data_IF_082050315081
#
_entry.id   IF_082050315081
#
_cell.length_a   1.000
_cell.length_b   1.000
_cell.length_c   1.000
_cell.angle_alpha   90.00
_cell.angle_beta   90.00
_cell.angle_gamma   90.00
#
_symmetry.space_group_name_H-M   'P 1'
#
loop_
_entity.id
_entity.type
_entity.pdbx_description
1 polymer ?
#
# COMPACT_ATOMS: atom_id res chain seq x y z
N UNK A 1 -10.02 -4.42 7.79
CA UNK A 1 -9.01 -4.15 9.00
C UNK A 1 -9.80 -3.62 9.95
N UNK A 2 -10.37 -2.54 10.18
CA UNK A 2 -10.85 -1.97 11.58
C UNK A 2 -11.38 -3.17 12.52
N UNK A 3 -12.07 -4.22 11.85
CA UNK A 3 -12.88 -4.77 12.55
C UNK A 3 -11.98 -5.82 12.78
N UNK A 4 -11.19 -6.56 12.01
CA UNK A 4 -10.78 -7.70 12.44
C UNK A 4 -9.34 -7.20 13.80
N UNK A 5 -8.57 -5.86 13.20
CA UNK A 5 -8.34 -4.94 14.54
C UNK A 5 -8.33 -5.11 15.66
N UNK A 6 -10.24 -4.79 15.73
CA UNK A 6 -10.83 -4.92 17.11
C UNK A 6 -10.94 -5.86 17.45
N UNK A 7 -11.23 -6.79 16.92
CA UNK A 7 -11.13 -8.77 16.71
C UNK A 7 -9.48 -8.79 18.21
N UNK A 8 -8.05 -8.21 17.19
CA UNK A 8 -7.29 -8.58 18.08
C UNK A 8 -7.02 -7.68 18.85
N UNK A 9 -7.23 -6.33 19.50
CA UNK A 9 -6.96 -6.06 20.39
C UNK A 9 -7.74 -6.20 21.46
N UNK A 10 -9.27 -6.42 20.81
CA UNK A 10 -10.34 -6.15 22.14
C UNK A 10 -11.06 -7.59 22.70
N UNK A 11 -10.30 -8.51 21.88
CA UNK A 11 -10.52 -10.04 22.14
C UNK A 11 -12.20 -10.03 22.16
N UNK A 12 -13.31 -9.29 21.27
CA UNK A 12 -14.20 -9.29 20.91
C UNK A 12 -15.11 -10.13 19.73
N UNK A 13 -15.86 -11.24 20.34
CA UNK A 13 -15.76 -12.03 18.70
C UNK A 13 -17.02 -11.02 17.65
N UNK A 14 -18.01 -10.35 18.13
CA UNK A 14 -18.96 -9.61 17.24
C UNK A 14 -18.09 -8.64 16.29
N UNK A 15 -16.48 -8.44 16.52
CA UNK A 15 -15.72 -7.88 15.59
C UNK A 15 -15.46 -8.89 14.27
N UNK A 16 -15.17 -9.81 14.93
CA UNK A 16 -15.15 -10.99 13.78
C UNK A 16 -16.11 -11.76 12.79
N UNK A 17 -16.90 -11.98 13.82
CA UNK A 17 -18.86 -11.86 12.99
C UNK A 17 -19.14 -10.93 12.17
N UNK A 18 -18.85 -9.68 12.13
CA UNK A 18 -19.36 -8.84 11.66
C UNK A 18 -18.09 -8.06 10.52
N UNK A 19 -16.98 -8.68 10.57
CA UNK A 19 -16.09 -8.78 9.44
C UNK A 19 -16.11 -10.00 8.34
N UNK A 20 -16.78 -10.90 8.95
CA UNK A 20 -16.98 -12.49 8.23
C UNK A 20 -18.31 -12.07 7.23
N UNK A 21 -19.32 -11.56 7.62
CA UNK A 21 -20.43 -10.98 6.91
C UNK A 21 -20.02 -10.05 6.02
N UNK A 22 -19.40 -9.31 5.62
CA UNK A 22 -18.88 -8.02 4.89
C UNK A 22 -18.02 -8.45 4.02
N UNK A 23 -16.86 -9.96 4.23
CA UNK A 23 -16.19 -10.52 3.15
C UNK A 23 -17.06 -11.27 2.22
N UNK A 24 -18.63 -12.12 3.28
CA UNK A 24 -19.22 -12.99 2.72
C UNK A 24 -19.75 -12.11 1.38
N UNK A 25 -20.42 -11.16 1.50
CA UNK A 25 -21.20 -10.14 0.81
C UNK A 25 -20.26 -9.64 -0.50
N UNK A 26 -18.77 -9.29 -0.13
CA UNK A 26 -18.31 -8.36 -1.07
C UNK A 26 -17.05 -9.53 -1.80
N UNK A 27 -17.13 -10.33 -1.32
CA UNK A 27 -16.13 -11.65 -1.92
C UNK A 27 -16.58 -13.01 -2.41
N UNK A 28 -17.82 -13.39 -1.52
CA UNK A 28 -18.60 -14.87 -1.84
C UNK A 28 -19.83 -15.11 -2.46
N UNK A 29 -20.71 -13.98 -2.01
CA UNK A 29 -22.09 -13.88 -2.33
C UNK A 29 -22.59 -13.73 -3.86
N UNK A 30 -22.44 -14.87 -4.42
CA UNK A 30 -22.87 -14.49 -6.10
C UNK A 30 -23.42 -13.46 -6.29
N UNK A 31 -24.71 -13.08 -5.82
CA UNK A 31 -25.25 -11.70 -6.03
C UNK A 31 -24.75 -10.36 -5.71
N UNK A 32 -23.98 -10.39 -5.08
CA UNK A 32 -22.95 -8.96 -4.38
C UNK A 32 -21.58 -9.25 -4.99
N UNK A 33 -21.00 -10.11 -5.02
CA UNK A 33 -19.66 -10.53 -5.27
C UNK A 33 -18.86 -9.47 -6.11
N UNK A 34 -17.88 -8.61 -5.61
CA UNK A 34 -17.05 -8.13 -6.73
C UNK A 34 -16.32 -9.22 -7.72
N UNK A 35 -15.85 -9.26 -9.04
CA UNK A 35 -15.44 -9.79 -9.54
C UNK A 35 -13.53 -9.72 -9.40
N UNK A 36 -12.99 -11.27 -9.24
CA UNK A 36 -11.54 -11.02 -8.88
C UNK A 36 -10.77 -10.14 -10.21
N UNK A 37 -11.19 -8.96 -10.15
CA UNK A 37 -10.41 -7.68 -11.64
C UNK A 37 -10.70 -6.48 -11.04
N UNK A 38 -9.59 -5.81 -12.22
CA UNK A 38 -10.12 -4.63 -12.53
C UNK A 38 -10.00 -4.29 -13.50
N UNK A 39 -10.99 -4.73 -14.25
CA UNK A 39 -10.75 -4.41 -16.02
C UNK A 39 -11.95 -3.36 -16.27
N UNK A 40 -12.44 -2.99 -15.69
CA UNK A 40 -13.06 -1.70 -15.98
C UNK A 40 -12.90 -0.94 -15.00
N UNK A 41 -11.79 -0.80 -14.28
CA UNK A 41 -11.79 0.45 -13.09
C UNK A 41 -10.88 1.78 -13.78
N UNK A 42 -11.27 2.78 -13.57
CA UNK A 42 -11.52 4.23 -14.21
C UNK A 42 -11.50 4.15 -15.78
N UNK A 43 -12.53 3.16 -16.33
CA UNK A 43 -13.03 3.32 -17.64
C UNK A 43 -13.48 5.29 -17.88
N UNK A 44 -12.79 5.30 -19.15
CA UNK A 44 -12.69 6.76 -19.63
C UNK A 44 -14.14 6.47 -20.52
N UNK A 45 -15.17 7.38 -20.56
CA UNK A 45 -15.98 7.53 -21.33
C UNK A 45 -15.82 8.28 -22.81
N UNK A 46 -16.55 7.56 -23.80
CA UNK A 46 -16.42 8.14 -25.12
C UNK A 46 -16.02 7.42 -26.12
N UNK A 47 -15.76 7.88 -27.77
CA UNK A 47 -15.03 7.03 -29.01
C UNK A 47 -14.22 6.68 -28.69
N UNK A 48 -12.99 7.64 -27.69
CA UNK A 48 -11.50 7.64 -27.77
C UNK A 48 -11.02 6.21 -27.18
N UNK A 49 -11.72 5.91 -26.23
CA UNK A 49 -11.75 4.28 -25.60
C UNK A 49 -11.89 3.19 -26.76
N UNK A 50 -11.65 2.62 -27.13
CA UNK A 50 -11.43 1.96 -28.13
C UNK A 50 -11.33 0.11 -27.95
N UNK A 51 -10.47 0.02 -26.29
CA UNK A 51 -10.45 -1.15 -25.74
C UNK A 51 -11.58 -1.42 -25.23
N UNK A 52 -12.66 -0.26 -25.02
CA UNK A 52 -13.73 -0.77 -24.19
C UNK A 52 -13.61 -1.20 -22.55
N UNK A 53 -12.60 -1.17 -21.82
CA UNK A 53 -12.46 -1.47 -20.89
C UNK A 53 -11.58 -0.47 -20.11
N UNK A 54 -11.13 -0.37 -18.88
CA UNK A 54 -10.23 0.49 -17.56
C UNK A 54 -9.34 0.70 -18.26
N UNK A 55 -8.30 1.64 -17.67
CA UNK A 55 -6.95 1.10 -17.64
C UNK A 55 -5.81 1.13 -16.52
N UNK A 56 -4.72 0.94 -16.77
CA UNK A 56 -3.57 0.49 -15.46
C UNK A 56 -3.37 1.13 -14.71
N UNK A 57 -4.10 2.53 -14.81
CA UNK A 57 -4.30 3.65 -13.59
C UNK A 57 -5.48 3.13 -12.44
N UNK A 58 -6.33 2.00 -12.80
CA UNK A 58 -7.40 1.91 -12.32
C UNK A 58 -6.65 0.56 -10.93
N UNK A 59 -5.52 0.55 -11.21
CA UNK A 59 -4.73 -0.52 -10.17
C UNK A 59 -5.25 -0.02 -8.49
N UNK A 60 -4.63 1.12 -8.68
CA UNK A 60 -4.98 2.27 -6.93
C UNK A 60 -6.20 2.48 -6.64
N UNK A 61 -7.20 2.35 -7.44
CA UNK A 61 -8.75 2.05 -7.09
C UNK A 61 -9.08 1.31 -6.20
N UNK A 62 -8.00 0.41 -6.03
CA UNK A 62 -8.41 -1.28 -5.61
C UNK A 62 -7.31 -1.11 -4.16
N UNK A 63 -6.22 -0.54 -3.93
CA UNK A 63 -5.43 -0.80 -2.97
C UNK A 63 -5.37 -1.20 -1.46
N UNK A 64 -7.35 -0.52 -0.99
CA UNK A 64 -7.50 -1.14 -0.18
C UNK A 64 -7.31 -2.57 0.26
N UNK A 65 -7.50 -3.38 -0.76
CA UNK A 65 -7.29 -4.49 -1.20
C UNK A 65 -5.95 -5.54 -0.41
N UNK A 66 -5.27 -4.38 -0.64
CA UNK A 66 -3.50 -5.10 0.10
C UNK A 66 -3.35 -4.82 1.38
N UNK A 67 -4.44 -3.90 1.96
CA UNK A 67 -4.49 -3.83 3.41
C UNK A 67 -5.63 -4.94 4.40
N UNK A 68 -6.68 -5.23 3.16
CA UNK A 68 -7.84 -6.14 3.55
C UNK A 68 -6.75 -7.36 3.16
N UNK A 69 -6.39 -8.28 2.42
CA UNK A 69 -5.69 -9.00 2.45
C UNK A 69 -4.59 -9.57 3.04
N UNK A 70 -3.83 -8.15 3.52
CA UNK A 70 -2.81 -8.64 4.86
C UNK A 70 -2.97 -8.56 6.26
N UNK A 71 -4.59 -8.60 6.28
CA UNK A 71 -4.92 -8.71 7.82
C UNK A 71 -5.90 -9.68 7.60
N UNK A 72 -6.11 -9.99 7.02
CA UNK A 72 -7.25 -11.34 6.98
C UNK A 72 -6.69 -12.44 8.01
N UNK A 73 -5.54 -12.67 8.00
CA UNK A 73 -4.62 -13.92 8.71
C UNK A 73 -4.96 -13.69 10.34
N UNK A 74 -4.79 -12.70 10.75
CA UNK A 74 -5.59 -12.38 11.91
C UNK A 74 -7.07 -12.97 12.45
N UNK A 75 -8.21 -13.33 11.66
CA UNK A 75 -9.24 -13.86 11.38
C UNK A 75 -8.89 -15.33 12.09
N UNK A 76 -7.78 -16.00 11.46
CA UNK A 76 -7.83 -17.67 11.53
C UNK A 76 -8.06 -18.06 13.07
N UNK A 77 -7.67 -17.06 13.99
CA UNK A 77 -7.69 -16.80 15.25
C UNK A 77 -9.68 -17.36 15.59
N UNK A 78 -10.42 -16.96 14.77
CA UNK A 78 -11.86 -17.17 14.68
C UNK A 78 -12.22 -18.18 14.04
N UNK A 79 -12.70 -19.45 15.08
CA UNK A 79 -13.58 -20.45 14.45
C UNK A 79 -14.13 -20.38 12.98
N UNK A 80 -15.21 -19.18 13.08
CA UNK A 80 -16.12 -18.94 12.05
C UNK A 80 -15.59 -18.28 10.83
N UNK A 81 -14.48 -18.11 10.72
CA UNK A 81 -13.84 -17.86 9.74
C UNK A 81 -13.15 -18.92 8.61
N UNK A 82 -12.93 -19.78 9.55
CA UNK A 82 -12.65 -21.35 8.52
C UNK A 82 -13.90 -22.02 7.76
N UNK A 83 -15.30 -21.44 7.73
CA UNK A 83 -15.78 -21.72 6.91
C UNK A 83 -16.01 -20.89 5.68
N UNK A 84 -15.62 -19.57 5.48
CA UNK A 84 -15.08 -19.38 4.31
C UNK A 84 -14.14 -18.95 3.86
N UNK A 85 -12.89 -19.43 4.39
CA UNK A 85 -11.48 -19.28 4.23
C UNK A 85 -10.84 -19.41 3.11
N UNK A 86 -11.47 -20.42 2.52
CA UNK A 86 -11.21 -21.28 1.18
C UNK A 86 -12.01 -20.26 0.05
N UNK A 87 -13.05 -19.97 0.24
CA UNK A 87 -13.76 -19.01 -1.03
C UNK A 87 -12.88 -17.55 -1.01
N UNK A 88 -12.51 -17.29 -0.01
CA UNK A 88 -11.10 -15.91 -0.07
C UNK A 88 -9.93 -16.07 -0.60
N UNK A 89 -9.52 -17.09 -0.40
CA UNK A 89 -8.20 -17.85 -1.13
C UNK A 89 -8.17 -18.01 -2.58
N UNK A 90 -9.51 -18.52 -3.01
CA UNK A 90 -9.90 -18.55 -3.98
C UNK A 90 -10.43 -17.25 -4.97
N UNK A 91 -10.85 -16.44 -4.20
CA UNK A 91 -10.84 -15.21 -4.72
C UNK A 91 -9.49 -14.33 -4.95
N UNK A 92 -8.61 -14.26 -3.97
CA UNK A 92 -7.27 -13.73 -4.13
C UNK A 92 -6.52 -14.66 -5.20
N UNK A 93 -6.65 -16.00 -5.40
CA UNK A 93 -5.95 -16.53 -6.32
C UNK A 93 -6.31 -16.31 -7.32
N UNK A 94 -7.43 -15.89 -7.98
CA UNK A 94 -8.30 -15.61 -9.33
C UNK A 94 -7.51 -14.39 -9.16
N UNK A 95 -7.87 -13.07 -8.61
CA UNK A 95 -7.08 -11.96 -8.37
C UNK A 95 -5.50 -12.23 -9.37
N UNK A 96 -4.73 -12.70 -8.34
CA UNK A 96 -3.35 -12.74 -8.58
C UNK A 96 -3.43 -13.04 -9.83
N UNK A 97 -3.77 -14.18 -10.47
CA UNK A 97 -3.95 -14.40 -12.28
C UNK A 97 -4.42 -13.14 -12.65
N UNK A 98 -5.59 -12.52 -12.48
CA UNK A 98 -5.45 -11.71 -13.35
C UNK A 98 -4.75 -9.96 -13.56
N UNK A 99 -3.89 -10.17 -11.82
CA UNK A 99 -2.63 -9.32 -12.35
C UNK A 99 -1.23 -9.27 -12.84
N UNK A 100 -1.19 -10.86 -12.78
CA UNK A 100 -0.52 -11.21 -13.76
C UNK A 100 -0.11 -10.95 -15.38
N UNK A 101 -1.79 -11.85 -16.09
CA UNK A 101 -2.13 -11.95 -17.38
C UNK A 101 -2.60 -11.41 -17.78
N UNK A 102 -3.54 -10.31 -17.15
CA UNK A 102 -4.25 -8.93 -17.60
C UNK A 102 -3.76 -8.08 -18.44
N UNK A 103 -4.30 -7.86 -19.69
CA UNK A 103 -3.58 -6.66 -20.68
C UNK A 103 -3.99 -5.26 -19.71
N UNK A 104 -4.75 -5.19 -18.82
CA UNK A 104 -4.98 -4.09 -18.41
C UNK A 104 -4.37 -3.95 -17.01
N UNK A 105 -3.95 -5.12 -16.72
CA UNK A 105 -3.20 -5.31 -15.39
C UNK A 105 -1.27 -5.01 -15.85
N UNK A 106 -1.92 -5.22 -17.21
CA UNK A 106 0.08 -5.12 -17.80
C UNK A 106 0.43 -3.33 -17.82
N UNK A 107 -0.62 -2.83 -18.41
CA UNK A 107 -0.39 -1.07 -18.18
C UNK A 107 0.14 -1.01 -17.12
N UNK A 108 -0.48 -1.22 -15.97
CA UNK A 108 0.30 -0.90 -14.47
C UNK A 108 1.71 -1.36 -14.12
N UNK A 109 1.75 -2.76 -14.45
CA UNK A 109 3.10 -3.04 -14.28
C UNK A 109 4.12 -2.41 -15.16
N UNK A 110 4.14 -1.93 -16.16
CA UNK A 110 4.74 -0.65 -17.30
C UNK A 110 5.08 0.16 -16.95
N UNK A 111 4.03 0.84 -15.71
CA UNK A 111 4.11 2.08 -15.57
C UNK A 111 5.64 2.66 -14.84
N UNK A 112 6.18 4.06 -14.72
CA UNK A 112 7.05 3.94 -14.51
C UNK A 112 7.48 4.96 -12.55
N UNK A 113 5.92 5.13 -12.36
CA UNK A 113 5.34 5.65 -11.30
C UNK A 113 4.99 5.18 -10.09
N UNK A 114 4.06 5.94 -9.61
CA UNK A 114 3.07 5.31 -8.31
C UNK A 114 2.00 4.15 -8.37
N UNK A 115 2.36 4.35 -9.73
CA UNK A 115 1.15 3.38 -10.57
C UNK A 115 1.71 1.91 -10.32
N UNK A 116 3.07 1.49 -10.57
CA UNK A 116 3.98 0.45 -10.58
C UNK A 116 3.80 -0.03 -9.68
N UNK A 117 4.51 0.83 -8.37
CA UNK A 117 4.67 0.67 -7.25
C UNK A 117 3.62 -0.10 -6.23
N UNK A 118 2.23 0.77 -6.80
CA UNK A 118 1.11 0.15 -5.65
C UNK A 118 0.54 -1.19 -6.78
N UNK A 119 0.44 -1.40 -8.18
CA UNK A 119 0.97 -2.60 -8.63
C UNK A 119 1.75 -3.84 -8.27
N UNK A 120 2.59 -3.47 -7.87
CA UNK A 120 3.72 -4.28 -7.09
C UNK A 120 2.84 -4.28 -5.45
N UNK A 121 2.29 -3.37 -4.60
CA UNK A 121 1.83 -3.59 -3.77
C UNK A 121 0.70 -4.74 -3.53
N UNK A 122 0.06 -4.79 -4.52
CA UNK A 122 -0.69 -5.59 -4.43
C UNK A 122 -0.26 -7.03 -5.36
N UNK A 123 0.23 -7.20 -5.92
CA UNK A 123 1.34 -8.26 -6.40
C UNK A 123 2.03 -9.41 -5.05
N UNK A 124 2.79 -8.83 -4.30
CA UNK A 124 3.42 -8.96 -3.76
C UNK A 124 2.39 -9.07 -1.91
N UNK A 125 1.25 -8.80 -2.19
CA UNK A 125 0.35 -8.42 -0.79
C UNK A 125 -0.21 -9.94 -1.14
N UNK A 126 -0.78 -9.91 -2.03
CA UNK A 126 -1.62 -11.15 -2.73
C UNK A 126 -0.83 -12.44 -2.54
N UNK A 127 1.10 -12.08 -3.15
CA UNK A 127 1.10 -13.67 -3.15
C UNK A 127 1.95 -13.88 -1.36
N UNK A 128 2.00 -13.33 -0.41
CA UNK A 128 2.28 -13.30 0.45
C UNK A 128 1.50 -13.61 1.67
N UNK A 129 0.10 -13.17 0.70
CA UNK A 129 -0.96 -14.01 1.44
C UNK A 129 -1.31 -15.51 0.86
N UNK A 130 -1.65 -15.62 0.31
CA UNK A 130 -1.62 -17.04 -0.74
C UNK A 130 -0.34 -18.17 -0.17
N UNK A 131 0.71 -17.46 -0.38
CA UNK A 131 2.31 -18.18 -0.66
C UNK A 131 3.05 -17.45 0.02
N UNK A 132 3.04 -17.48 1.53
CA UNK A 132 3.83 -16.55 2.30
C UNK A 132 5.28 -16.52 2.44
N UNK A 133 6.03 -17.98 1.97
CA UNK A 133 7.60 -19.02 2.14
C UNK A 133 7.91 -18.71 0.63
N UNK A 134 7.07 -19.00 -0.51
CA UNK A 134 7.64 -18.79 -2.10
C UNK A 134 8.87 -17.89 -2.43
N UNK A 135 9.38 -18.78 -3.19
CA UNK A 135 10.49 -18.21 -3.51
C UNK A 135 10.07 -16.76 -4.60
N UNK A 136 8.99 -17.07 -5.25
CA UNK A 136 8.43 -16.34 -6.33
C UNK A 136 8.16 -14.46 -5.42
N UNK A 137 7.60 -14.72 -4.14
CA UNK A 137 7.37 -13.89 -3.41
C UNK A 137 8.74 -13.10 -2.98
N UNK A 138 9.83 -13.95 -2.89
CA UNK A 138 11.05 -13.18 -2.26
C UNK A 138 11.65 -12.31 -3.84
N UNK A 139 11.16 -12.70 -4.94
CA UNK A 139 12.20 -12.95 -5.82
C UNK A 139 11.15 -11.62 -6.46
N UNK A 140 10.13 -10.97 -6.61
CA UNK A 140 9.04 -10.26 -6.56
C UNK A 140 9.40 -8.74 -5.85
N UNK A 141 10.05 -9.05 -4.38
CA UNK A 141 10.32 -8.04 -3.86
C UNK A 141 11.81 -7.15 -4.10
N UNK A 142 12.80 -8.19 -4.07
CA UNK A 142 14.02 -8.13 -4.76
C UNK A 142 13.97 -7.49 -5.95
N UNK A 143 13.68 -7.77 -6.71
CA UNK A 143 12.83 -7.51 -8.07
C UNK A 143 12.58 -5.86 -7.89
N UNK A 144 11.95 -5.32 -7.39
CA UNK A 144 11.05 -3.92 -6.92
C UNK A 144 12.22 -2.89 -6.59
N UNK A 145 13.13 -3.53 -5.25
CA UNK A 145 13.63 -3.02 -4.44
C UNK A 145 14.86 -2.86 -5.45
N UNK A 146 15.70 -3.54 -6.08
CA UNK A 146 16.58 -3.67 -6.99
C UNK A 146 16.51 -3.24 -8.69
N UNK A 147 15.72 -2.93 -8.99
CA UNK A 147 15.05 -2.91 -10.35
C UNK A 147 14.42 -1.26 -10.26
N UNK A 148 13.36 -1.53 -10.00
CA UNK A 148 12.17 -0.46 -10.06
C UNK A 148 12.37 1.15 -8.51
N UNK A 149 13.27 0.96 -7.27
CA UNK A 149 13.17 1.74 -6.62
C UNK A 149 14.06 2.55 -7.34
N UNK A 150 15.56 2.19 -7.62
CA UNK A 150 16.23 3.21 -8.42
C UNK A 150 16.03 3.97 -9.60
N UNK A 151 14.95 3.48 -10.42
CA UNK A 151 14.37 4.40 -11.21
C UNK A 151 13.30 5.61 -10.83
N UNK A 152 12.74 5.21 -9.72
CA UNK A 152 11.59 6.41 -9.06
C UNK A 152 12.16 7.09 -7.87
N UNK A 153 13.38 6.89 -7.33
CA UNK A 153 13.96 7.50 -6.45
C UNK A 153 15.28 8.33 -6.96
N UNK A 154 15.30 9.72 -6.98
CA UNK A 154 16.75 10.13 -7.24
C UNK A 154 17.51 9.86 -6.07
N UNK A 155 19.03 8.74 -6.48
CA UNK A 155 20.03 8.88 -5.49
C UNK A 155 20.66 9.93 -4.75
N UNK A 156 20.73 11.10 -5.16
CA UNK A 156 21.40 12.08 -4.61
C UNK A 156 20.36 13.60 -4.11
N UNK A 157 19.11 13.01 -4.19
CA UNK A 157 18.34 14.40 -4.06
C UNK A 157 16.88 13.47 -3.26
N UNK A 158 17.21 12.15 -3.17
CA UNK A 158 15.61 11.80 -2.68
C UNK A 158 14.16 12.19 -3.40
N UNK A 159 14.46 13.09 -4.68
CA UNK A 159 12.93 12.71 -5.19
C UNK A 159 12.85 12.06 -5.82
N UNK A 160 11.21 12.63 -6.15
CA UNK A 160 10.69 11.62 -6.64
C UNK A 160 10.41 12.12 -8.46
N UNK A 161 11.04 11.90 -9.42
CA UNK A 161 10.85 12.98 -10.55
C UNK A 161 9.95 12.78 -10.99
N UNK A 162 8.83 11.78 -11.62
CA UNK A 162 7.65 11.63 -11.78
C UNK A 162 6.36 11.92 -11.07
N UNK A 163 6.81 12.06 -10.08
CA UNK A 163 6.25 12.21 -8.87
C UNK A 163 5.65 13.84 -8.56
N UNK A 164 6.55 14.48 -8.73
CA UNK A 164 7.38 16.08 -8.41
C UNK A 164 6.83 16.38 -9.53
N UNK A 165 6.54 16.06 -10.80
CA UNK A 165 6.13 16.67 -11.81
C UNK A 165 4.31 16.67 -12.61
N UNK A 166 3.80 16.05 -10.72
CA UNK A 166 2.06 15.91 -10.85
C UNK A 166 1.40 17.34 -10.75
N UNK A 167 0.33 17.48 -11.35
CA UNK A 167 -0.52 18.62 -10.47
C UNK A 167 -0.95 19.06 -8.88
N UNK A 168 -0.19 17.51 -7.86
CA UNK A 168 -0.17 18.16 -6.63
C UNK A 168 0.89 17.25 -5.79
N UNK A 169 2.49 17.70 -6.56
CA UNK A 169 3.48 17.12 -6.02
C UNK A 169 3.48 16.05 -4.57
N UNK A 170 3.35 17.18 -3.78
CA UNK A 170 3.57 16.60 -2.36
C UNK A 170 3.03 15.37 -2.29
N UNK A 171 1.10 15.28 -2.66
CA UNK A 171 0.38 13.97 -2.17
C UNK A 171 0.98 12.68 -3.24
N UNK A 172 1.46 13.10 -4.34
CA UNK A 172 1.99 11.88 -5.28
C UNK A 172 3.16 11.27 -4.38
N UNK A 173 4.41 12.30 -4.07
CA UNK A 173 5.46 11.93 -3.22
C UNK A 173 4.76 10.95 -2.14
N UNK A 174 4.14 11.56 -1.07
CA UNK A 174 3.53 10.46 -0.20
C UNK A 174 3.13 9.22 -0.62
N UNK A 175 2.32 9.40 -1.20
CA UNK A 175 1.51 8.33 -1.93
C UNK A 175 2.15 7.10 -2.59
N UNK A 176 3.31 7.47 -3.07
CA UNK A 176 4.52 6.44 -3.95
C UNK A 176 4.90 5.65 -2.40
N UNK A 177 5.15 6.90 -1.51
CA UNK A 177 6.41 6.32 -0.35
C UNK A 177 5.18 5.50 0.78
N UNK A 178 4.07 5.79 0.71
CA UNK A 178 3.42 4.83 1.32
C UNK A 178 2.99 3.41 1.03
N UNK A 179 3.21 3.46 -0.58
CA UNK A 179 3.34 1.87 -1.08
C UNK A 179 4.85 1.14 -1.07
N UNK A 180 5.35 2.10 -1.15
CA UNK A 180 6.80 1.60 -1.19
C UNK A 180 7.45 0.91 0.59
N UNK A 181 6.66 1.76 1.33
CA UNK A 181 7.06 1.79 2.63
C UNK A 181 6.44 0.00 2.89
N UNK A 182 4.60 -0.26 2.53
CA UNK A 182 4.08 -1.29 2.22
C UNK A 182 4.76 -2.23 2.12
N UNK A 183 5.67 -2.30 1.05
CA UNK A 183 6.25 -3.43 0.35
C UNK A 183 7.53 -4.00 1.11
N UNK A 184 8.18 -2.57 1.55
CA UNK A 184 8.90 -2.75 2.64
C UNK A 184 8.88 -3.27 4.20
N UNK A 185 7.33 -2.92 4.50
CA UNK A 185 6.97 -4.46 5.61
C UNK A 185 6.89 -6.18 5.52
N UNK A 186 5.57 -6.24 4.64
CA UNK A 186 5.92 -6.95 3.94
C UNK A 186 7.60 -7.97 3.41
N UNK A 187 8.27 -7.16 3.06
CA UNK A 187 9.72 -7.94 2.77
C UNK A 187 10.50 -8.61 4.08
N UNK A 188 9.65 -7.30 5.42
CA UNK A 188 10.31 -7.75 6.60
C UNK A 188 9.87 -9.35 7.18
N UNK A 189 8.44 -9.02 6.95
CA UNK A 189 7.49 -10.20 7.94
C UNK A 189 8.31 -11.82 7.60
N UNK A 190 8.80 -11.87 5.62
CA UNK A 190 10.33 -12.82 5.98
C UNK A 190 11.28 -12.57 5.49
N UNK A 191 11.65 -11.49 6.52
CA UNK A 191 13.41 -11.49 6.79
C UNK A 191 14.07 -10.81 5.53
N UNK A 192 14.11 -10.20 5.03
CA UNK A 192 14.91 -9.28 4.09
C UNK A 192 14.45 -7.94 4.68
N UNK A 193 15.88 -7.36 4.83
CA UNK A 193 15.63 -6.06 5.36
C UNK A 193 15.56 -4.63 4.59
N UNK A 194 15.01 -4.46 3.57
CA UNK A 194 15.00 -3.68 2.41
C UNK A 194 15.43 -1.91 3.02
N UNK A 195 15.16 -1.60 4.21
CA UNK A 195 15.26 -0.65 4.71
C UNK A 195 16.68 -0.55 5.33
N UNK A 196 17.67 -1.75 5.65
CA UNK A 196 18.96 -1.57 5.43
C UNK A 196 19.79 -1.16 4.34
N UNK A 197 19.09 -2.68 3.59
CA UNK A 197 19.60 -2.48 1.94
C UNK A 197 19.72 -1.46 0.88
N UNK A 198 18.58 -0.59 1.17
CA UNK A 198 18.14 0.62 0.33
C UNK A 198 17.95 1.87 0.81
N UNK A 199 18.70 2.40 2.48
CA UNK A 199 19.05 2.55 3.35
C UNK A 199 19.08 4.47 2.82
N UNK A 200 19.89 4.40 1.61
CA UNK A 200 20.06 5.65 0.99
C UNK A 200 18.66 6.35 0.51
N UNK A 201 18.24 5.74 -0.80
CA UNK A 201 17.31 6.03 -0.98
C UNK A 201 16.33 6.47 0.05
N UNK A 202 15.70 5.48 0.88
CA UNK A 202 14.67 5.50 1.60
C UNK A 202 15.00 7.05 2.97
N UNK A 203 16.22 7.07 3.46
CA UNK A 203 16.74 8.34 4.03
C UNK A 203 16.41 9.65 3.00
N UNK A 204 16.97 9.84 1.81
CA UNK A 204 17.28 10.87 1.39
C UNK A 204 15.46 11.23 0.75
N UNK A 205 14.60 10.20 0.67
CA UNK A 205 13.27 10.31 0.62
C UNK A 205 13.06 11.20 2.08
N UNK A 206 12.94 10.53 3.01
CA UNK A 206 12.16 11.34 4.39
C UNK A 206 13.43 12.27 4.25
N UNK A 207 14.32 13.01 3.90
CA UNK A 207 14.64 14.46 3.80
C UNK A 207 14.26 15.20 2.56
N UNK A 208 14.00 14.68 1.67
CA UNK A 208 13.04 15.25 0.53
C UNK A 208 12.01 15.88 1.19
N UNK A 209 11.16 15.11 1.84
CA UNK A 209 9.42 15.71 2.56
C UNK A 209 10.39 16.84 3.92
N UNK A 210 11.17 16.83 4.57
CA UNK A 210 11.27 17.45 5.18
C UNK A 210 11.62 18.79 4.80
N UNK A 211 12.15 19.08 3.74
CA UNK A 211 12.32 20.54 3.34
C UNK A 211 11.61 20.70 2.44
N UNK A 212 10.35 19.81 1.84
CA UNK A 212 9.37 20.32 0.94
C UNK A 212 8.49 21.28 1.00
N UNK A 213 8.01 21.80 2.42
CA UNK A 213 7.56 22.98 2.86
C UNK A 213 8.42 24.11 2.20
N UNK A 214 9.22 24.18 2.76
CA UNK A 214 10.19 25.49 2.25
C UNK A 214 10.21 25.87 1.08
N UNK A 215 9.73 25.04 -0.08
CA UNK A 215 9.91 25.12 -1.34
C UNK A 215 8.43 25.69 -2.25
N UNK A 216 7.37 25.37 -1.15
CA UNK A 216 6.02 25.68 -1.55
C UNK A 216 5.16 25.81 0.40
N UNK A 217 4.95 27.26 0.74
CA UNK A 217 4.10 27.22 1.73
C UNK A 217 3.09 26.99 2.01
N UNK A 218 2.31 26.94 3.23
CA UNK A 218 1.13 26.30 3.33
C UNK A 218 0.61 25.11 2.69
N UNK A 219 1.33 24.40 2.29
CA UNK A 219 0.42 23.05 1.62
C UNK A 219 0.47 22.07 3.40
N UNK A 220 -0.29 21.19 2.32
CA UNK A 220 -1.10 20.23 4.05
C UNK A 220 0.29 18.52 3.85
N UNK A 221 1.50 18.82 4.77
CA UNK A 221 2.55 18.17 4.90
C UNK A 221 2.22 17.29 5.78
N UNK A 222 1.17 16.95 6.25
CA UNK A 222 0.72 15.62 7.06
C UNK A 222 0.78 14.65 6.38
N UNK A 223 0.69 14.50 5.39
CA UNK A 223 0.46 12.73 3.99
C UNK A 223 1.93 12.43 4.54
N UNK A 224 2.91 13.41 4.48
CA UNK A 224 4.25 12.26 4.33
C UNK A 224 4.30 12.43 6.33
N UNK A 225 4.45 12.54 6.78
CA UNK A 225 4.80 12.30 8.63
C UNK A 225 4.56 10.39 8.92
N UNK A 226 3.82 9.88 8.69
CA UNK A 226 4.27 8.47 8.69
C UNK A 226 5.09 7.69 8.19
N UNK A 227 5.13 8.34 6.80
CA UNK A 227 6.67 7.66 6.24
C UNK A 227 7.61 7.89 6.84
N UNK A 228 7.48 9.42 7.00
CA UNK A 228 9.14 10.30 7.58
C UNK A 228 9.47 9.33 9.27
N UNK A 229 8.27 8.95 9.73
CA UNK A 229 8.17 8.65 11.18
C UNK A 229 8.80 7.05 10.86
N UNK A 230 8.27 6.39 10.21
CA UNK A 230 8.83 4.14 9.59
C UNK A 230 9.79 4.69 9.52
N UNK A 231 10.52 5.64 8.46
CA UNK A 231 11.60 5.88 7.96
C UNK A 231 13.05 6.06 9.13
N UNK A 232 12.41 7.08 9.86
CA UNK A 232 13.26 7.71 10.62
C UNK A 232 13.33 6.33 12.01
N UNK A 233 12.38 5.61 12.40
CA UNK A 233 12.26 4.69 13.60
C UNK A 233 13.54 3.35 12.84
N UNK A 234 13.20 3.11 11.88
CA UNK A 234 13.98 2.30 10.61
C UNK A 234 15.43 2.20 10.77
N UNK A 235 15.90 3.39 10.23
CA UNK A 235 16.92 3.75 9.86
C UNK A 235 18.07 4.98 9.89
N UNK A 236 16.86 6.01 10.63
CA UNK A 236 17.79 7.45 11.25
C UNK A 236 18.50 7.24 12.46
N UNK A 237 19.54 7.38 12.56
CA UNK A 237 20.16 7.25 14.03
C UNK A 237 19.99 8.61 14.70
N UNK A 238 19.87 10.07 13.99
CA UNK A 238 20.72 11.03 14.08
C UNK A 238 19.31 11.76 14.61
N UNK A 239 18.00 11.31 14.90
CA UNK A 239 16.87 11.92 14.95
C UNK A 239 16.46 13.11 13.74
N UNK A 240 17.33 13.17 12.38
CA UNK A 240 16.80 14.29 11.26
C UNK A 240 15.48 14.76 11.02
N UNK A 241 14.76 13.64 11.65
CA UNK A 241 13.38 13.94 10.99
C UNK A 241 12.26 14.06 12.13
N UNK A 242 12.90 14.37 13.32
CA UNK A 242 12.22 14.11 13.99
C UNK A 242 10.93 15.59 14.49
N UNK A 243 12.02 16.60 14.24
CA UNK A 243 11.35 17.58 14.21
C UNK A 243 9.86 18.00 12.87
N UNK A 244 10.31 17.10 12.37
CA UNK A 244 9.13 17.36 10.92
C UNK A 244 8.14 16.37 11.63
N UNK A 245 7.95 15.13 11.96
CA UNK A 245 7.01 15.04 12.62
C UNK A 245 6.60 15.28 13.96
N UNK A 246 7.24 16.23 14.17
CA UNK A 246 6.45 16.79 15.68
C UNK A 246 5.83 18.11 15.08
N UNK A 247 6.13 18.46 14.20
CA UNK A 247 5.90 19.84 13.44
C UNK A 247 4.89 19.24 12.77
N UNK A 248 4.17 18.38 12.12
CA UNK A 248 3.37 18.07 11.73
C UNK A 248 2.43 17.72 12.49
N UNK A 249 2.38 16.85 13.89
CA UNK A 249 1.67 16.88 14.94
C UNK A 249 0.42 18.15 15.72
N UNK A 250 1.22 19.21 15.33
CA UNK A 250 1.20 20.53 15.83
C UNK A 250 0.57 21.34 14.95
N UNK A 251 0.75 21.01 13.81
CA UNK A 251 0.22 21.78 12.68
C UNK A 251 -1.14 21.95 12.69
N UNK A 252 -1.32 23.11 11.92
CA UNK A 252 -3.21 22.92 11.56
C UNK A 252 -3.79 22.09 11.00
N UNK A 253 -2.99 20.62 10.76
CA UNK A 253 -3.85 19.40 9.71
C UNK A 253 -3.49 18.54 11.07
N UNK A 254 -3.19 18.89 12.22
CA UNK A 254 -2.90 17.62 12.85
C UNK A 254 -4.00 16.51 13.33
N UNK A 255 -5.01 17.13 12.90
CA UNK A 255 -6.25 15.72 12.80
C UNK A 255 -6.09 15.05 12.09
N UNK A 256 -5.36 14.84 10.84
CA UNK A 256 -5.19 14.23 9.91
C UNK A 256 -4.31 12.91 10.01
N UNK A 257 -3.34 13.16 11.25
CA UNK A 257 -2.54 11.97 11.60
C UNK A 257 -2.92 11.93 13.40
N UNK A 258 -3.48 12.82 14.47
CA UNK A 258 -3.82 11.84 15.01
C UNK A 258 -5.55 11.46 15.85
N UNK A 259 -5.90 11.99 14.42
CA UNK A 259 -7.93 11.25 14.23
C UNK A 259 -7.79 9.53 14.40
N UNK A 260 -8.50 9.34 14.88
CA UNK A 260 -9.27 7.73 15.29
C UNK A 260 -9.04 6.99 14.22
N UNK A 261 -9.28 7.05 12.59
CA UNK A 261 -8.35 6.65 11.60
C UNK A 261 -7.42 6.43 11.14
N UNK A 262 -7.06 7.08 12.22
CA UNK A 262 -5.02 7.07 11.60
C UNK A 262 -4.39 6.83 12.92
N UNK A 263 -4.74 6.48 13.76
CA UNK A 263 -4.28 6.58 15.21
C UNK A 263 -4.25 4.64 15.48
N UNK A 264 -4.43 3.86 14.26
CA UNK A 264 -4.12 2.71 14.62
C UNK A 264 -2.62 2.19 14.13
N UNK A 265 -1.50 2.42 14.99
CA UNK A 265 -0.38 3.00 14.57
C UNK A 265 0.44 1.36 14.28
N UNK A 266 0.33 0.44 14.58
CA UNK A 266 0.99 -0.63 14.20
C UNK A 266 0.96 -1.62 13.39
N UNK A 267 -0.68 -1.65 12.96
CA UNK A 267 -0.57 -3.17 11.90
C UNK A 267 -1.49 -2.34 10.93
N UNK A 268 -1.40 -1.26 10.35
CA UNK A 268 -1.31 -1.08 8.55
C UNK A 268 0.05 -0.87 8.14
N UNK A 269 0.92 -2.08 9.09
CA UNK A 269 1.84 -2.23 7.60
C UNK A 269 2.40 -3.87 7.98
#
# INVERSE_FOLDING_TARGET
MYLCLGYYFFKKDKYAEYAISLLEIFFINEKTRMNPNLTYAQFIRGSQNTTKTGRGEGIVSARALCRVVNVLPVLYLFPGYHAISQHIIHWFSCYSQWLIESPVADQASKAKNNIHTWYMAHVISVQHFLYPSSLQLTNYIKEFFEKSLPEQIDKKTGNQPLESKRAQPFHYLAFNMHAILFIAELARSIGIDVYHLKRDYLHLAAIYFTKFEQTKPGIDITEAARCVDIISKRICVDGCCSRFVEYCKHSKYAEKISGPKNVICSLWL
#
